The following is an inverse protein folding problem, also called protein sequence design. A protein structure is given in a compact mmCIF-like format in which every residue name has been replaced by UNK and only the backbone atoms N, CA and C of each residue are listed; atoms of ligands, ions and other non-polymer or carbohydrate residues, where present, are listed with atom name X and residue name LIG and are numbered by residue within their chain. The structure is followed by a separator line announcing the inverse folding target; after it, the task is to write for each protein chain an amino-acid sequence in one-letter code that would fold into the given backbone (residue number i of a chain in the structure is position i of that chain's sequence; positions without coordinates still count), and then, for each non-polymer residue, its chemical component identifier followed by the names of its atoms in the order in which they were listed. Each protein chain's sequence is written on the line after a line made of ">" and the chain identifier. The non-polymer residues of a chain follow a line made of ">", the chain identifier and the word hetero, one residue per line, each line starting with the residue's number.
data_IF_396429360325
#
_entry.id   IF_396429360325
#
_cell.length_a   1.000
_cell.length_b   1.000
_cell.length_c   1.000
_cell.angle_alpha   90.00
_cell.angle_beta   90.00
_cell.angle_gamma   90.00
#
_symmetry.space_group_name_H-M   'P 1'
#
loop_
_entity.id
_entity.type
_entity.pdbx_description
1 polymer ?
#
# COMPACT_ATOMS: atom_id res chain seq x y z
N UNK A 1 8.05 -18.00 -39.97
CA UNK A 1 7.69 -18.47 -38.58
C UNK A 1 8.58 -17.98 -37.22
N UNK A 2 9.57 -17.25 -37.92
CA UNK A 2 11.17 -16.94 -37.06
C UNK A 2 10.64 -15.72 -36.58
N UNK A 3 9.81 -14.92 -36.46
CA UNK A 3 9.36 -13.64 -35.93
C UNK A 3 8.77 -13.68 -34.10
N UNK A 4 8.08 -14.42 -34.03
CA UNK A 4 7.36 -14.62 -32.03
C UNK A 4 8.70 -14.90 -31.62
N UNK A 5 9.32 -15.97 -31.48
CA UNK A 5 10.25 -16.55 -30.39
C UNK A 5 11.34 -15.15 -30.26
N UNK A 6 12.02 -14.58 -31.68
CA UNK A 6 13.00 -13.81 -31.47
C UNK A 6 12.44 -12.77 -30.75
N UNK A 7 11.37 -11.91 -31.11
CA UNK A 7 10.69 -10.72 -30.28
C UNK A 7 10.46 -10.83 -29.04
N UNK A 8 9.68 -12.46 -28.47
CA UNK A 8 9.87 -12.96 -26.75
C UNK A 8 11.19 -12.51 -26.36
N UNK A 9 12.29 -13.57 -26.88
CA UNK A 9 13.87 -13.53 -26.27
C UNK A 9 14.33 -11.79 -26.42
N UNK A 10 13.99 -11.22 -27.46
CA UNK A 10 14.42 -10.07 -27.21
C UNK A 10 13.81 -9.25 -25.97
N UNK A 11 12.33 -9.02 -25.41
CA UNK A 11 11.65 -8.47 -24.46
C UNK A 11 12.41 -8.84 -23.75
N UNK A 12 12.51 -10.45 -23.23
CA UNK A 12 12.77 -11.23 -22.00
C UNK A 12 14.11 -10.14 -21.56
N UNK A 13 14.86 -10.41 -22.63
CA UNK A 13 16.67 -9.97 -22.49
C UNK A 13 16.16 -8.20 -21.66
N UNK A 14 15.70 -7.68 -22.07
CA UNK A 14 15.39 -6.29 -21.81
C UNK A 14 14.89 -6.35 -20.44
N UNK A 15 13.88 -7.21 -20.24
CA UNK A 15 13.16 -6.94 -18.85
C UNK A 15 14.00 -7.58 -17.53
N UNK A 16 14.93 -8.54 -17.98
CA UNK A 16 16.47 -9.22 -17.27
C UNK A 16 17.07 -7.94 -16.98
N UNK A 17 17.90 -7.50 -18.40
CA UNK A 17 18.52 -6.43 -17.97
C UNK A 17 17.99 -5.38 -17.05
N UNK A 18 16.50 -4.68 -17.33
CA UNK A 18 16.53 -3.24 -16.39
C UNK A 18 16.37 -3.71 -14.47
N UNK A 19 16.06 -5.39 -14.32
CA UNK A 19 15.40 -6.00 -13.35
C UNK A 19 17.20 -5.69 -12.56
N UNK A 20 17.95 -6.36 -13.16
CA UNK A 20 19.42 -6.46 -12.40
C UNK A 20 20.43 -4.75 -12.67
N UNK A 21 19.98 -4.42 -13.66
CA UNK A 21 20.84 -2.96 -13.67
C UNK A 21 20.05 -1.68 -12.92
N UNK A 22 18.51 -2.20 -11.81
CA UNK A 22 17.91 -1.19 -11.50
C UNK A 22 18.85 -0.60 -10.19
N UNK A 23 18.79 0.12 -9.39
CA UNK A 23 19.33 1.12 -9.04
C UNK A 23 18.52 1.73 -7.52
N UNK A 24 17.75 0.88 -6.93
CA UNK A 24 17.01 1.15 -5.50
C UNK A 24 17.92 1.85 -4.43
N UNK A 25 17.33 2.89 -4.43
CA UNK A 25 17.54 3.71 -3.49
C UNK A 25 17.05 4.34 -2.16
N UNK A 26 16.28 4.00 -1.17
CA UNK A 26 15.54 4.65 -0.15
C UNK A 26 16.21 6.12 -0.22
N UNK A 27 15.53 7.06 -0.52
CA UNK A 27 15.30 8.81 -0.26
C UNK A 27 14.56 9.34 0.31
N UNK A 28 13.59 8.70 1.11
CA UNK A 28 12.45 9.68 1.87
C UNK A 28 11.61 8.63 2.92
N UNK A 29 10.71 9.15 3.81
CA UNK A 29 9.62 8.80 4.31
C UNK A 29 8.48 9.70 4.30
N UNK A 30 7.57 9.71 3.88
CA UNK A 30 6.18 10.87 3.89
C UNK A 30 4.86 9.89 3.62
N UNK A 31 4.08 10.75 4.04
CA UNK A 31 2.30 10.27 4.14
C UNK A 31 2.16 10.13 2.64
N UNK A 32 1.23 8.96 2.92
CA UNK A 32 1.03 8.30 1.44
C UNK A 32 0.19 9.24 0.35
N UNK A 33 -1.02 9.90 0.80
CA UNK A 33 -1.55 10.72 0.42
C UNK A 33 -0.74 11.91 -0.33
N UNK A 34 0.82 12.15 0.20
CA UNK A 34 1.53 13.40 -0.68
C UNK A 34 2.19 12.85 -1.84
N UNK A 35 2.33 11.73 -1.58
CA UNK A 35 4.08 10.98 -2.89
C UNK A 35 3.17 9.93 -3.82
N UNK A 36 1.94 8.92 -3.38
CA UNK A 36 1.16 7.87 -3.73
C UNK A 36 0.65 8.38 -5.02
N UNK A 37 0.95 8.50 -6.20
CA UNK A 37 0.45 8.53 -7.57
C UNK A 37 -1.71 8.26 -7.53
N UNK A 38 -2.27 9.20 -7.36
CA UNK A 38 -3.92 8.77 -7.73
C UNK A 38 -4.34 8.11 -6.66
N UNK A 39 -3.82 8.20 -5.55
CA UNK A 39 -3.92 7.95 -4.09
C UNK A 39 -5.20 8.84 -3.46
N UNK A 40 -6.28 9.03 -3.53
CA UNK A 40 -7.71 9.80 -3.25
C UNK A 40 -8.06 9.67 -1.99
N UNK A 41 -9.07 11.11 -1.62
CA UNK A 41 -9.35 10.50 -0.27
C UNK A 41 -10.72 9.29 -0.27
N UNK A 42 -10.84 8.99 0.83
CA UNK A 42 -11.40 7.54 1.20
C UNK A 42 -11.26 6.56 0.07
N UNK A 43 -9.95 6.48 0.47
CA UNK A 43 -9.26 4.90 -0.57
C UNK A 43 -8.39 4.73 0.42
N UNK A 44 -8.47 3.21 0.38
CA UNK A 44 -7.27 2.13 0.85
C UNK A 44 -7.00 1.26 0.01
N UNK A 45 -5.54 1.36 -0.22
CA UNK A 45 -4.43 -0.01 -1.04
C UNK A 45 -4.67 -0.75 -0.36
N UNK A 46 -4.34 -2.13 -0.45
CA UNK A 46 -4.24 -4.10 0.13
C UNK A 46 -2.97 -4.35 -0.77
N UNK A 47 -2.80 -5.69 -0.48
CA UNK A 47 -1.99 -6.61 -1.20
C UNK A 47 -2.34 -7.20 -1.75
N UNK A 48 -2.22 -7.90 -2.76
CA UNK A 48 -2.56 -8.78 -3.24
C UNK A 48 -3.35 -8.69 -4.83
N UNK A 49 -3.83 -9.39 -5.77
CA UNK A 49 -4.62 -8.36 -6.69
C UNK A 49 -6.41 -8.15 -6.30
N UNK A 50 -6.79 -7.51 -7.31
CA UNK A 50 -7.95 -6.85 -6.85
C UNK A 50 -9.39 -7.73 -6.14
N UNK A 51 -9.48 -7.39 -5.22
CA UNK A 51 -10.62 -8.14 -4.09
C UNK A 51 -12.02 -7.48 -3.59
N UNK A 52 -13.15 -7.58 -3.70
CA UNK A 52 -13.90 -6.93 -3.23
C UNK A 52 -14.25 -7.12 -1.44
N UNK A 53 -15.02 -6.04 -0.91
CA UNK A 53 -14.82 -6.10 0.32
C UNK A 53 -15.19 -7.74 1.16
N UNK A 54 -16.15 -8.19 0.44
CA UNK A 54 -17.16 -9.66 0.69
C UNK A 54 -16.02 -10.52 0.68
N UNK A 55 -15.14 -10.26 0.11
CA UNK A 55 -14.24 -11.38 -0.16
C UNK A 55 -12.68 -11.11 0.53
N UNK A 56 -12.39 -10.13 1.23
CA UNK A 56 -11.04 -10.02 1.53
C UNK A 56 -11.39 -10.50 3.30
N UNK A 57 -10.31 -11.51 3.17
CA UNK A 57 -10.11 -12.63 4.75
C UNK A 57 -10.43 -11.61 5.96
N UNK A 58 -10.22 -12.33 7.01
CA UNK A 58 -10.74 -11.81 8.39
C UNK A 58 -9.23 -10.87 8.54
N UNK A 59 -8.14 -11.41 8.29
CA UNK A 59 -6.84 -10.35 8.11
C UNK A 59 -6.98 -8.83 7.28
N UNK A 60 -7.25 -9.04 6.31
CA UNK A 60 -7.78 -8.10 5.40
C UNK A 60 -8.75 -7.29 6.10
N UNK A 61 -9.84 -7.30 6.47
CA UNK A 61 -11.18 -6.78 7.22
C UNK A 61 -10.66 -5.89 7.96
N UNK A 62 -9.69 -6.60 9.28
CA UNK A 62 -9.20 -6.41 10.51
C UNK A 62 -8.41 -4.78 9.90
N UNK A 63 -7.57 -5.07 9.42
CA UNK A 63 -6.43 -4.19 8.37
C UNK A 63 -7.23 -2.94 7.99
N UNK A 64 -8.33 -3.15 6.98
CA UNK A 64 -9.08 -1.95 6.80
C UNK A 64 -10.02 -1.21 7.83
N UNK A 65 -9.95 -1.90 9.01
CA UNK A 65 -11.32 -1.20 9.65
C UNK A 65 -10.18 -0.34 10.72
N UNK A 66 -8.72 -0.88 10.94
CA UNK A 66 -7.69 -0.35 11.52
C UNK A 66 -7.28 0.60 10.43
N UNK A 67 -7.39 1.15 9.23
CA UNK A 67 -7.54 2.19 8.47
C UNK A 67 -8.15 3.22 8.65
N UNK A 68 -9.81 2.96 8.91
CA UNK A 68 -10.65 3.31 8.96
C UNK A 68 -10.68 4.17 9.85
N UNK A 69 -10.67 3.66 11.05
CA UNK A 69 -10.40 4.24 12.16
C UNK A 69 -9.26 5.14 12.55
N UNK A 70 -7.92 5.18 12.08
CA UNK A 70 -6.78 5.59 11.98
C UNK A 70 -6.89 6.98 11.06
N UNK A 71 -7.66 6.69 10.34
CA UNK A 71 -8.02 8.16 9.43
C UNK A 71 -9.15 8.92 9.98
N UNK A 72 -9.51 8.75 11.49
CA UNK A 72 -11.05 8.88 11.37
C UNK A 72 -12.45 8.88 11.22
N UNK A 73 -12.25 8.42 10.01
CA UNK A 73 -13.52 8.61 9.07
C UNK A 73 -14.82 7.71 9.54
N UNK A 74 -14.71 6.71 10.70
CA UNK A 74 -15.25 5.65 11.39
C UNK A 74 -14.93 5.86 13.16
N UNK A 75 -15.50 5.66 13.94
CA UNK A 75 -15.30 5.80 15.05
C UNK A 75 -14.62 4.49 15.78
N UNK A 76 -15.63 3.17 15.19
CA UNK A 76 -15.19 2.12 15.60
C UNK A 76 -15.66 0.95 14.24
N UNK A 77 -15.39 -0.07 14.44
CA UNK A 77 -15.33 -1.06 13.22
C UNK A 77 -16.73 -1.42 12.71
N UNK A 78 -17.66 -1.35 13.81
CA UNK A 78 -19.15 -1.13 12.95
C UNK A 78 -19.42 -0.11 12.43
N UNK A 79 -19.05 1.74 12.64
CA UNK A 79 -19.47 2.19 11.78
C UNK A 79 -18.19 2.15 10.48
N UNK A 80 -17.24 1.52 10.51
CA UNK A 80 -16.24 1.23 9.46
C UNK A 80 -16.73 0.19 8.32
N UNK A 81 -17.72 -0.64 8.90
CA UNK A 81 -18.09 -1.49 8.13
C UNK A 81 -19.16 -1.16 7.29
N UNK A 82 -20.27 -0.16 7.85
CA UNK A 82 -21.01 0.49 7.33
C UNK A 82 -20.32 1.81 5.75
N UNK A 83 -19.53 2.31 6.32
CA UNK A 83 -18.76 2.75 4.84
C UNK A 83 -18.23 2.15 3.79
N UNK A 84 -17.33 0.59 4.21
CA UNK A 84 -17.46 -0.19 3.38
C UNK A 84 -18.44 -0.70 2.56
N UNK A 85 -19.53 -1.46 3.31
CA UNK A 85 -21.03 -1.95 2.59
C UNK A 85 -21.66 -1.17 1.80
N UNK A 86 -21.74 0.33 1.91
CA UNK A 86 -21.93 1.49 0.97
C UNK A 86 -21.43 1.69 -0.15
N UNK A 87 -19.90 1.24 -0.29
CA UNK A 87 -18.80 1.85 -0.85
C UNK A 87 -18.51 3.24 -0.91
N UNK A 88 -18.75 3.83 0.33
CA UNK A 88 -18.04 5.15 0.80
C UNK A 88 -16.67 5.06 0.71
N UNK A 89 -15.62 4.08 0.97
CA UNK A 89 -14.48 3.77 0.94
C UNK A 89 -14.15 2.81 -0.44
N UNK A 90 -12.80 3.70 -1.16
CA UNK A 90 -12.81 2.74 -2.45
C UNK A 90 -11.33 1.52 -2.12
N UNK A 91 -11.70 0.40 -1.93
CA UNK A 91 -10.46 -0.35 -2.09
C UNK A 91 -9.48 -0.86 -3.44
N UNK A 92 -8.19 -0.69 -3.18
CA UNK A 92 -7.35 -1.05 -4.46
C UNK A 92 -6.03 -1.70 -4.20
N UNK A 93 -5.56 -2.63 -5.04
CA UNK A 93 -4.26 -3.15 -4.91
C UNK A 93 -2.99 -2.31 -5.17
N UNK A 94 -2.07 -2.11 -4.12
CA UNK A 94 -1.48 -1.85 -4.07
C UNK A 94 -0.09 -1.54 -5.43
N UNK A 95 -0.16 -2.71 -6.12
CA UNK A 95 0.57 -2.66 -7.40
C UNK A 95 0.37 -1.63 -8.83
N UNK A 96 -1.01 -1.37 -8.62
CA UNK A 96 -2.14 -0.04 -9.17
C UNK A 96 -1.14 0.78 -9.20
N UNK A 97 -0.47 0.93 -8.18
CA UNK A 97 -0.38 2.48 -7.51
C UNK A 97 1.19 2.98 -6.95
N UNK A 98 2.26 1.70 -8.08
CA UNK A 98 3.27 1.97 -7.56
C UNK A 98 3.93 1.07 -5.87
N UNK A 99 2.98 1.15 -5.09
CA UNK A 99 3.53 0.99 -3.72
C UNK A 99 3.31 -1.16 -3.81
N UNK A 100 3.86 -1.25 -2.50
CA UNK A 100 3.50 -2.73 -2.32
C UNK A 100 3.38 -2.25 -0.55
N UNK A 101 2.78 -3.71 -0.20
CA UNK A 101 2.70 -3.98 1.69
C UNK A 101 2.69 -5.22 2.17
N UNK A 102 3.83 -5.39 3.07
CA UNK A 102 3.67 -6.87 3.61
C UNK A 102 2.09 -7.27 4.49
N UNK A 103 1.85 -8.26 4.38
CA UNK A 103 0.86 -9.22 5.14
C UNK A 103 -0.67 -8.61 4.41
N UNK A 104 -1.21 -8.32 5.11
CA UNK A 104 -2.40 -7.08 4.13
C UNK A 104 -2.24 -5.82 3.35
N UNK A 105 -1.00 -5.56 3.60
CA UNK A 105 -0.56 -4.47 2.81
C UNK A 105 -1.27 -3.49 2.93
N UNK A 106 -2.25 -2.58 3.83
CA UNK A 106 -3.12 -2.32 4.04
C UNK A 106 -2.10 -0.24 4.14
N UNK A 107 -2.55 0.70 2.92
CA UNK A 107 -2.27 1.99 2.95
C UNK A 107 -3.74 2.74 3.02
N UNK A 108 -3.11 4.07 3.79
CA UNK A 108 -4.41 5.03 3.88
C UNK A 108 -3.28 6.41 3.61
N UNK A 109 -4.26 7.42 3.40
CA UNK A 109 -3.52 8.85 2.79
C UNK A 109 -2.76 9.00 4.15
N UNK A 110 -3.01 8.82 5.35
CA UNK A 110 -1.69 9.41 6.53
C UNK A 110 -1.06 8.49 7.18
N UNK A 111 -1.11 7.17 6.42
CA UNK A 111 0.09 6.28 6.81
C UNK A 111 1.37 6.97 6.20
N UNK A 112 2.81 7.13 6.80
CA UNK A 112 3.87 7.28 6.01
C UNK A 112 4.20 5.67 5.06
N UNK A 113 4.89 6.36 4.18
CA UNK A 113 5.60 4.93 3.43
C UNK A 113 7.11 5.48 3.38
N UNK A 114 7.82 4.53 2.65
CA UNK A 114 9.38 4.59 2.45
C UNK A 114 8.88 5.05 0.72
N UNK A 115 9.98 5.77 0.29
CA UNK A 115 9.86 6.20 -0.94
C UNK A 115 11.41 5.47 -1.58
N UNK A 116 11.30 4.71 -2.38
CA UNK A 116 12.43 3.91 -3.03
C UNK A 116 12.26 4.68 -4.39
N UNK A 117 13.57 5.47 -4.70
CA UNK A 117 13.95 6.01 -6.23
C UNK A 117 14.95 5.14 -6.87
N UNK A 118 14.61 4.19 -8.22
CA UNK A 118 15.34 3.73 -8.96
C UNK A 118 15.82 4.80 -10.02
N UNK A 119 17.27 5.09 -9.32
CA UNK A 119 18.62 5.99 -9.83
C UNK A 119 18.63 5.84 -11.54
N UNK A 120 18.69 4.16 -11.97
CA UNK A 120 19.17 3.79 -13.26
C UNK A 120 17.77 4.20 -14.07
N UNK A 121 16.60 4.44 -13.93
CA UNK A 121 15.27 4.39 -14.79
C UNK A 121 14.31 4.86 -13.98
N UNK A 122 14.52 6.33 -13.19
CA UNK A 122 13.77 7.07 -13.04
C UNK A 122 12.37 7.09 -12.87
N UNK A 123 11.91 5.69 -11.81
CA UNK A 123 10.79 5.19 -11.57
C UNK A 123 11.24 5.08 -9.72
N UNK A 124 9.76 5.41 -9.05
CA UNK A 124 9.87 5.39 -7.71
C UNK A 124 8.64 4.09 -7.45
N UNK A 125 8.77 3.73 -5.86
CA UNK A 125 8.11 2.68 -5.19
C UNK A 125 7.87 3.06 -3.80
N UNK A 126 6.73 2.44 -3.52
CA UNK A 126 6.22 3.02 -2.09
C UNK A 126 6.22 1.62 -1.21
N UNK A 127 6.13 1.68 0.14
CA UNK A 127 6.10 0.87 1.16
C UNK A 127 5.69 1.16 2.42
N UNK A 128 4.58 0.52 2.84
CA UNK A 128 4.38 1.05 4.18
C UNK A 128 5.38 0.38 4.95
N UNK A 129 5.62 0.69 6.63
CA UNK A 129 6.47 0.52 7.63
C UNK A 129 6.22 -1.19 7.71
N UNK A 130 6.93 -2.10 8.14
CA UNK A 130 6.35 -3.50 9.34
C UNK A 130 5.82 -3.27 10.40
N UNK A 131 5.00 -3.65 10.80
CA UNK A 131 5.00 -3.46 12.37
C UNK A 131 3.98 -4.58 12.92
N UNK A 132 4.62 -4.98 14.14
CA UNK A 132 4.01 -6.19 14.47
C UNK A 132 2.50 -6.70 14.49
N UNK A 133 1.02 -5.95 14.48
CA UNK A 133 -0.21 -6.33 14.67
C UNK A 133 -1.03 -5.47 13.40
N UNK A 134 -1.14 -4.25 13.16
CA UNK A 134 -2.48 -3.92 12.27
C UNK A 134 -1.94 -4.69 10.70
N UNK A 135 -1.00 -4.73 10.38
CA UNK A 135 -0.62 -5.45 9.18
C UNK A 135 -1.16 -6.92 9.35
N UNK A 136 -1.57 -7.28 10.09
CA UNK A 136 -2.17 -8.85 10.53
C UNK A 136 -3.54 -8.72 11.16
N UNK A 137 -3.96 -7.47 10.86
CA UNK A 137 -5.42 -7.43 11.29
C UNK A 137 -5.88 -6.39 12.38
N UNK A 138 -5.23 -6.73 13.29
CA UNK A 138 -4.80 -5.67 14.41
C UNK A 138 -5.84 -4.31 14.30
N UNK A 139 -6.62 -3.99 15.03
CA UNK A 139 -7.25 -2.47 14.88
C UNK A 139 -7.65 -2.12 16.21
N UNK A 140 -7.09 -2.61 17.53
CA UNK A 140 -6.96 -2.16 18.85
C UNK A 140 -6.06 -0.93 19.13
N UNK A 141 -6.61 -0.73 20.43
CA UNK A 141 -5.89 1.01 20.28
C UNK A 141 -4.64 1.16 20.34
N UNK A 142 -3.58 -0.33 20.88
CA UNK A 142 -2.23 -0.54 20.70
C UNK A 142 -1.80 0.17 19.38
N UNK A 143 -2.31 -1.06 18.49
CA UNK A 143 -1.62 -1.28 16.86
C UNK A 143 -2.49 -0.19 16.03
N UNK A 144 -3.29 0.93 16.41
CA UNK A 144 -3.43 2.06 15.87
C UNK A 144 -2.27 3.20 16.76
N UNK A 145 -1.90 2.96 17.86
CA UNK A 145 -1.20 4.12 18.35
C UNK A 145 0.32 3.94 18.10
N UNK A 146 0.80 2.27 17.56
CA UNK A 146 1.94 2.13 16.64
C UNK A 146 1.66 3.10 15.42
N UNK A 147 0.63 2.81 14.60
CA UNK A 147 0.10 3.86 13.30
C UNK A 147 0.53 5.36 13.45
N UNK A 148 0.32 5.74 14.66
CA UNK A 148 -0.27 7.20 15.30
C UNK A 148 1.65 7.56 15.55
N UNK A 149 2.03 6.74 16.05
CA UNK A 149 3.63 6.91 16.81
C UNK A 149 4.34 7.18 14.98
N UNK A 150 4.19 6.39 14.22
CA UNK A 150 4.95 6.70 12.77
C UNK A 150 4.24 7.79 12.18
N UNK A 151 3.00 8.09 12.06
CA UNK A 151 2.28 9.67 11.51
C UNK A 151 3.30 10.91 12.56
N UNK A 152 3.10 10.64 13.50
CA UNK A 152 2.95 11.61 14.19
C UNK A 152 4.42 12.18 15.14
N UNK A 153 4.98 11.19 15.26
CA UNK A 153 6.60 11.35 16.04
C UNK A 153 7.89 11.12 14.90
N UNK A 154 7.83 9.38 14.62
CA UNK A 154 8.95 8.74 13.85
C UNK A 154 9.26 9.41 12.54
N UNK A 155 8.38 9.43 11.23
CA UNK A 155 8.42 9.86 10.29
C UNK A 155 8.41 11.21 9.76
N UNK A 156 8.01 12.06 10.86
CA UNK A 156 8.07 13.76 10.41
C UNK A 156 9.66 13.92 10.89
N UNK A 157 10.32 14.98 10.00
CA UNK A 157 11.34 15.45 10.26
C UNK A 157 11.28 16.49 11.66
#
# INVERSE_FOLDING_TARGET
>A
MDDIKAKIEAANTEAVRRMNEADPVLVDIAPAGEVIPGLEDRMVLHSGPPVDWQRMSGAQRGSMFGAAIFEGWARDAEEAKQLFESGAIRFEPNHGRQAVGPMAGTISRSMPVWIVENRAFANRAFCRQVEPSQQFGSYGEEALQGLRLWRDIWAPA
#
